data_IF_920985310871
#
_entry.id   IF_920985310871
#
_cell.length_a   1.000
_cell.length_b   1.000
_cell.length_c   1.000
_cell.angle_alpha   90.00
_cell.angle_beta   90.00
_cell.angle_gamma   90.00
#
_symmetry.space_group_name_H-M   'P 1'
#
loop_
_entity.id
_entity.type
_entity.pdbx_description
1 polymer ?
#
# COMPACT_ATOMS: atom_id res chain seq x y z
N UNK A 1 33.26 12.24 22.58
CA UNK A 1 32.20 12.74 22.68
C UNK A 1 31.36 12.49 21.34
N UNK A 2 30.23 11.25 21.65
CA UNK A 2 29.30 10.98 20.64
C UNK A 2 28.16 11.70 20.79
N UNK A 3 28.07 12.06 19.75
CA UNK A 3 27.36 13.21 19.80
C UNK A 3 25.53 11.73 19.26
N UNK A 4 24.22 12.66 19.43
CA UNK A 4 23.03 12.23 19.97
C UNK A 4 22.66 11.67 18.53
N UNK A 5 22.57 10.40 18.21
CA UNK A 5 22.68 10.14 16.37
C UNK A 5 20.77 10.54 16.83
N UNK A 6 20.51 12.38 15.90
CA UNK A 6 18.85 12.99 16.22
C UNK A 6 18.48 11.69 15.28
N UNK A 7 17.18 11.39 16.22
CA UNK A 7 16.14 10.76 15.65
C UNK A 7 15.69 11.62 14.40
N UNK A 8 15.57 10.50 13.37
CA UNK A 8 15.49 11.65 11.96
C UNK A 8 13.98 11.24 11.91
N UNK A 9 12.90 12.18 12.25
CA UNK A 9 11.78 12.41 12.38
C UNK A 9 11.35 11.94 10.90
N UNK A 10 10.91 10.64 10.53
CA UNK A 10 10.22 10.32 9.22
C UNK A 10 9.14 11.93 8.76
N UNK A 11 9.48 12.23 7.35
CA UNK A 11 8.84 13.37 7.43
C UNK A 11 7.31 13.44 7.56
N UNK A 12 6.49 13.87 7.31
CA UNK A 12 4.74 13.61 7.91
C UNK A 12 4.35 12.97 6.01
N UNK A 13 3.89 12.07 6.25
CA UNK A 13 3.26 11.66 4.73
C UNK A 13 2.09 12.90 4.94
N UNK A 14 1.50 13.55 4.12
CA UNK A 14 0.15 14.19 3.42
C UNK A 14 -0.52 13.60 2.51
N UNK A 15 -1.86 13.55 3.07
CA UNK A 15 -2.77 12.86 2.08
C UNK A 15 -3.61 13.86 2.15
N UNK A 16 -4.00 13.90 0.38
CA UNK A 16 -4.57 15.29 0.25
C UNK A 16 -6.12 14.41 -0.42
N UNK A 17 -6.77 14.56 0.20
CA UNK A 17 -8.63 13.98 0.13
C UNK A 17 -9.14 15.06 -0.81
N UNK A 18 -9.79 15.09 -1.51
CA UNK A 18 -10.52 16.05 -2.36
C UNK A 18 -12.02 15.70 -1.91
N UNK A 19 -12.67 16.64 -1.07
CA UNK A 19 -14.19 16.88 -0.37
C UNK A 19 -15.15 17.60 -1.51
N UNK A 20 -16.35 17.10 -1.79
CA UNK A 20 -16.81 17.60 -2.24
C UNK A 20 -18.30 18.45 -1.79
N UNK A 21 -18.66 19.56 -1.46
CA UNK A 21 -19.70 19.85 -0.68
C UNK A 21 -20.30 20.63 -1.66
N UNK A 22 -21.69 21.27 -1.24
CA UNK A 22 -22.75 22.23 -1.88
C UNK A 22 -21.85 23.47 -2.32
N UNK A 23 -20.58 23.78 -1.87
CA UNK A 23 -20.08 24.74 -2.57
C UNK A 23 -19.00 24.53 -3.26
N UNK A 24 -18.69 23.52 -3.57
CA UNK A 24 -17.42 22.76 -4.96
C UNK A 24 -16.66 22.03 -3.83
N UNK A 25 -15.44 21.68 -4.44
CA UNK A 25 -14.40 20.53 -4.20
C UNK A 25 -13.24 21.40 -3.72
N UNK A 26 -13.48 21.07 -2.20
CA UNK A 26 -11.94 21.75 -0.92
C UNK A 26 -11.39 20.20 -0.96
N UNK A 27 -9.79 20.40 -1.53
CA UNK A 27 -8.87 19.15 -0.99
C UNK A 27 -8.21 19.82 0.20
N UNK A 28 -8.51 19.08 0.99
CA UNK A 28 -8.56 18.80 2.50
C UNK A 28 -7.21 17.69 2.65
N UNK A 29 -6.20 18.23 3.53
CA UNK A 29 -5.06 17.53 4.23
C UNK A 29 -5.40 16.46 5.39
N UNK A 30 -5.50 15.33 5.35
CA UNK A 30 -5.26 14.54 6.44
C UNK A 30 -3.90 14.07 6.21
N UNK A 31 -3.49 14.66 8.32
CA UNK A 31 -2.39 13.92 9.06
C UNK A 31 -2.76 12.79 9.06
N UNK A 32 -1.38 12.08 9.03
CA UNK A 32 -0.95 10.32 9.00
C UNK A 32 -0.41 10.23 10.82
N UNK A 33 -0.48 9.54 11.20
CA UNK A 33 0.53 9.21 12.15
C UNK A 33 2.03 9.61 12.49
N UNK A 34 2.55 9.69 13.19
CA UNK A 34 3.67 10.56 13.38
C UNK A 34 4.89 9.49 12.94
N UNK A 35 4.66 7.98 13.79
CA UNK A 35 5.68 7.22 14.43
C UNK A 35 5.53 6.08 13.47
N UNK A 36 6.45 5.49 13.28
CA UNK A 36 6.66 4.69 11.94
C UNK A 36 5.67 3.15 12.62
N UNK A 37 6.27 2.63 13.76
CA UNK A 37 4.72 1.79 14.60
C UNK A 37 3.29 1.79 13.75
N UNK A 38 2.76 3.66 14.10
CA UNK A 38 1.42 3.80 14.46
C UNK A 38 1.02 3.93 13.06
N UNK A 39 1.99 4.34 12.00
CA UNK A 39 1.88 4.68 10.44
C UNK A 39 1.46 2.83 9.93
N UNK A 40 2.52 1.92 10.44
CA UNK A 40 2.38 0.81 10.29
C UNK A 40 1.01 -0.30 10.46
N UNK A 41 0.60 0.06 11.93
CA UNK A 41 -0.72 -0.27 12.54
C UNK A 41 -1.67 0.41 11.66
N UNK A 42 -1.36 1.82 11.47
CA UNK A 42 -2.79 2.62 10.72
C UNK A 42 -3.31 1.88 9.08
N UNK A 43 -1.86 1.27 8.39
CA UNK A 43 -2.54 1.00 6.75
C UNK A 43 -2.68 -0.70 7.44
N UNK A 44 -2.42 -1.18 7.86
CA UNK A 44 -2.41 -2.61 8.41
C UNK A 44 -4.47 -2.75 8.75
N UNK A 45 -4.67 -1.92 9.52
CA UNK A 45 -6.17 -1.85 10.16
C UNK A 45 -6.96 -1.60 8.81
N UNK A 46 -5.96 -0.45 8.29
CA UNK A 46 -7.03 0.11 7.07
C UNK A 46 -7.24 -1.25 6.16
N UNK A 47 -6.13 -2.21 5.78
CA UNK A 47 -6.45 -3.39 4.77
C UNK A 47 -6.84 -4.12 5.33
N UNK A 48 -6.93 -4.13 6.55
CA UNK A 48 -8.04 -5.61 7.01
C UNK A 48 -9.29 -5.12 7.82
N UNK A 49 -9.75 -3.89 7.71
CA UNK A 49 -11.21 -3.37 7.53
C UNK A 49 -12.24 -3.83 6.05
N UNK A 50 -13.06 -4.23 6.60
CA UNK A 50 -13.90 -4.99 5.43
C UNK A 50 -14.95 -3.65 4.97
N UNK A 51 -14.92 -3.70 3.53
CA UNK A 51 -16.21 -2.38 2.84
C UNK A 51 -16.87 -3.28 2.28
N UNK A 52 -18.26 -4.43 2.91
CA UNK A 52 -18.91 -4.95 2.47
C UNK A 52 -18.32 -6.41 1.60
N UNK A 53 -17.39 -6.71 1.14
CA UNK A 53 -16.41 -7.71 0.43
C UNK A 53 -16.08 -7.62 -0.48
N UNK A 54 -16.22 -5.92 -0.93
CA UNK A 54 -15.70 -5.62 -2.36
C UNK A 54 -14.42 -5.63 -2.47
N UNK A 55 -13.00 -5.46 -1.92
CA UNK A 55 -11.85 -5.54 -1.98
C UNK A 55 -10.90 -6.95 -2.12
N UNK A 56 -10.33 -6.52 -3.18
CA UNK A 56 -9.96 -7.43 -3.74
C UNK A 56 -9.13 -8.88 -2.89
N UNK A 57 -8.91 -8.34 -1.91
CA UNK A 57 -8.18 -9.30 -0.47
C UNK A 57 -9.23 -9.97 -0.04
N UNK A 58 -10.09 -9.97 0.20
CA UNK A 58 -11.66 -9.95 1.00
C UNK A 58 -12.25 -10.83 -0.01
N UNK A 59 -12.17 -11.26 -1.18
CA UNK A 59 -12.65 -11.83 -2.09
C UNK A 59 -11.92 -13.14 -2.04
N UNK A 60 -10.47 -13.19 -2.41
CA UNK A 60 -9.66 -13.74 -2.51
C UNK A 60 -9.56 -15.07 -0.48
N UNK A 61 -9.67 -13.85 0.39
CA UNK A 61 -9.20 -14.42 1.40
C UNK A 61 -10.03 -14.77 2.38
N UNK A 62 -11.91 -13.95 2.06
CA UNK A 62 -12.32 -14.04 2.83
C UNK A 62 -12.32 -12.86 3.83
N UNK A 63 -12.92 -12.99 5.47
CA UNK A 63 -12.35 -12.25 6.15
C UNK A 63 -10.64 -11.57 6.60
N UNK A 64 -10.38 -11.07 7.16
CA UNK A 64 -9.57 -10.43 7.97
C UNK A 64 -9.89 -9.89 9.19
N UNK A 65 -9.64 -11.21 10.08
CA UNK A 65 -9.49 -10.96 11.55
C UNK A 65 -8.43 -10.99 13.00
N UNK A 66 -8.28 -10.40 13.94
CA UNK A 66 -7.35 -10.82 14.83
C UNK A 66 -5.85 -10.28 14.14
N UNK A 67 -6.12 -9.19 13.28
CA UNK A 67 -4.87 -8.55 13.50
C UNK A 67 -4.11 -8.44 14.80
N UNK A 68 -2.52 -8.57 14.70
CA UNK A 68 -1.65 -8.95 15.79
C UNK A 68 -0.63 -8.56 15.42
N UNK A 69 0.15 -7.37 15.78
CA UNK A 69 1.45 -7.05 15.80
C UNK A 69 2.64 -8.21 16.52
N UNK A 70 3.58 -8.55 15.75
CA UNK A 70 4.67 -9.44 15.54
C UNK A 70 6.20 -8.55 15.92
N UNK A 71 6.42 -9.05 17.23
CA UNK A 71 7.67 -8.22 17.64
C UNK A 71 9.15 -8.40 17.22
N UNK A 72 8.90 -10.35 18.17
CA UNK A 72 10.03 -11.23 17.70
C UNK A 72 10.83 -12.10 15.71
N UNK A 73 9.93 -11.40 15.18
CA UNK A 73 9.63 -12.00 13.96
C UNK A 73 9.58 -10.77 12.61
N UNK A 74 11.22 -11.28 11.63
CA UNK A 74 10.99 -9.41 10.84
C UNK A 74 9.77 -9.34 9.69
N UNK A 75 8.84 -9.97 10.32
CA UNK A 75 7.62 -9.83 9.63
C UNK A 75 6.61 -8.89 10.82
N UNK A 76 5.58 -8.02 9.96
CA UNK A 76 5.45 -7.21 10.84
C UNK A 76 3.63 -7.49 11.75
N UNK A 77 3.29 -8.20 11.03
CA UNK A 77 1.58 -8.60 11.63
C UNK A 77 1.46 -10.07 11.53
N UNK A 78 0.32 -10.66 11.74
CA UNK A 78 -0.27 -11.85 11.51
C UNK A 78 -1.85 -11.89 11.25
N UNK A 79 -2.47 -12.00 10.77
CA UNK A 79 -4.26 -11.73 10.77
C UNK A 79 -4.84 -13.14 10.62
N UNK A 80 -5.74 -13.41 10.56
CA UNK A 80 -6.82 -14.78 10.39
C UNK A 80 -7.51 -14.54 9.30
N UNK A 81 -7.62 -15.25 8.25
CA UNK A 81 -8.29 -15.43 7.46
C UNK A 81 -9.26 -16.70 6.88
N UNK A 82 -10.14 -16.48 5.96
CA UNK A 82 -11.19 -17.85 5.84
C UNK A 82 -10.17 -19.35 5.51
N UNK A 83 -8.96 -18.83 4.57
CA UNK A 83 -8.25 -19.69 4.26
C UNK A 83 -6.88 -19.87 5.53
N UNK A 84 -7.15 -19.68 6.96
CA UNK A 84 -6.26 -19.56 7.99
C UNK A 84 -5.01 -18.50 8.27
N UNK A 85 -4.10 -18.86 8.84
CA UNK A 85 -3.19 -17.88 9.52
C UNK A 85 -2.52 -17.04 8.55
N UNK A 86 -2.31 -16.04 8.03
CA UNK A 86 -1.52 -15.34 7.40
C UNK A 86 -0.63 -14.68 7.65
N UNK A 87 1.19 -14.30 6.79
CA UNK A 87 1.41 -13.20 7.51
C UNK A 87 1.21 -11.92 6.85
N UNK A 88 1.07 -11.01 7.18
CA UNK A 88 0.96 -9.82 6.53
C UNK A 88 2.74 -8.90 6.65
N UNK A 89 3.23 -8.62 6.04
CA UNK A 89 4.87 -8.09 5.74
C UNK A 89 4.38 -6.69 5.02
N UNK A 90 4.57 -5.67 5.70
CA UNK A 90 4.41 -4.26 5.27
C UNK A 90 5.71 -3.31 4.72
N UNK A 91 5.50 -3.03 3.60
CA UNK A 91 6.37 -2.25 3.03
C UNK A 91 5.86 -0.53 2.76
N UNK A 92 6.59 0.78 2.86
CA UNK A 92 6.40 2.28 2.44
C UNK A 92 7.03 2.10 1.05
N UNK A 93 5.89 2.35 -0.03
CA UNK A 93 6.79 2.64 -1.48
C UNK A 93 6.76 4.61 -0.85
N UNK A 94 8.51 4.74 -0.74
CA UNK A 94 8.59 6.12 -0.67
C UNK A 94 9.83 6.07 -1.16
N UNK A 95 10.15 6.39 -2.35
CA UNK A 95 11.60 6.05 -3.17
C UNK A 95 12.29 7.10 -2.81
N UNK A 96 12.22 7.74 -1.61
CA UNK A 96 12.91 9.00 -1.10
C UNK A 96 14.42 9.18 -1.58
N UNK A 97 15.10 8.12 -1.77
CA UNK A 97 16.11 8.25 -2.11
C UNK A 97 16.77 8.97 -3.55
N UNK A 98 15.68 8.71 -4.50
CA UNK A 98 15.59 9.62 -5.84
C UNK A 98 15.05 10.78 -5.92
N UNK A 99 14.63 11.36 -4.83
CA UNK A 99 13.63 12.69 -4.64
C UNK A 99 14.60 13.77 -3.45
N UNK A 100 15.42 13.12 -2.39
CA UNK A 100 15.90 13.78 -1.54
C UNK A 100 14.78 14.12 -0.60
N UNK A 101 14.23 14.80 -0.39
CA UNK A 101 13.02 15.17 0.40
C UNK A 101 11.97 15.16 0.08
N UNK A 102 10.50 14.15 0.58
CA UNK A 102 9.32 14.64 0.34
C UNK A 102 8.82 16.31 -0.30
N UNK A 103 9.07 17.17 0.60
CA UNK A 103 9.23 18.26 -0.19
C UNK A 103 9.60 19.10 -1.26
N UNK A 104 10.78 17.80 -1.65
CA UNK A 104 10.99 18.42 -3.07
C UNK A 104 10.49 17.35 -3.82
N UNK A 105 9.61 16.40 -4.00
CA UNK A 105 8.87 15.45 -5.01
C UNK A 105 8.10 16.45 -5.54
N UNK A 106 8.32 16.69 -6.57
CA UNK A 106 7.79 17.30 -8.03
C UNK A 106 6.09 16.63 -8.48
N UNK A 107 6.09 15.51 -7.40
CA UNK A 107 5.17 14.77 -8.12
C UNK A 107 4.74 14.21 -9.36
N UNK A 108 5.73 14.44 -10.22
CA UNK A 108 5.76 13.73 -11.60
C UNK A 108 7.13 12.62 -11.84
N UNK A 109 6.64 11.89 -12.07
CA UNK A 109 7.53 10.54 -12.31
C UNK A 109 6.98 9.76 -13.99
N UNK A 110 8.50 9.35 -15.01
CA UNK A 110 7.83 8.54 -15.74
C UNK A 110 7.23 7.00 -14.84
N UNK A 111 6.85 6.87 -15.88
CA UNK A 111 6.02 5.56 -15.51
C UNK A 111 6.17 4.01 -15.37
N UNK A 112 7.47 4.04 -16.91
CA UNK A 112 8.39 3.58 -16.84
C UNK A 112 9.53 3.12 -15.49
N UNK A 113 9.97 4.63 -14.78
CA UNK A 113 11.24 4.75 -13.52
C UNK A 113 9.88 3.92 -12.14
N UNK A 114 8.86 4.45 -12.30
CA UNK A 114 7.98 4.23 -10.85
C UNK A 114 7.79 2.65 -10.97
N UNK A 115 7.32 2.36 -12.25
CA UNK A 115 7.28 0.52 -12.20
C UNK A 115 8.63 0.17 -12.08
N UNK A 116 9.55 0.30 -12.43
CA UNK A 116 10.97 -0.32 -11.79
C UNK A 116 10.92 -0.01 -10.30
N UNK A 117 11.26 0.69 -9.89
CA UNK A 117 10.81 1.13 -8.58
C UNK A 117 10.31 0.30 -7.62
N UNK A 118 8.70 0.02 -8.35
CA UNK A 118 7.98 -1.03 -7.48
C UNK A 118 8.19 -2.13 -7.80
N UNK A 119 8.53 -2.85 -8.61
CA UNK A 119 8.82 -4.24 -9.12
C UNK A 119 10.54 -4.20 -8.11
N UNK A 120 11.49 -3.29 -8.18
CA UNK A 120 12.26 -3.37 -7.31
C UNK A 120 12.34 -3.32 -5.54
N UNK A 121 10.79 -2.93 -5.12
CA UNK A 121 10.19 -2.99 -3.84
C UNK A 121 10.12 -4.72 -3.55
N UNK A 122 9.31 -5.21 -4.57
CA UNK A 122 8.96 -6.34 -4.53
C UNK A 122 9.53 -7.27 -4.16
N UNK A 123 10.51 -7.29 -5.55
CA UNK A 123 11.46 -8.15 -5.48
C UNK A 123 12.80 -8.51 -3.60
N UNK A 124 12.79 -7.08 -3.58
CA UNK A 124 13.30 -7.04 -2.12
C UNK A 124 12.71 -7.61 -1.08
N UNK A 125 11.74 -7.37 -1.32
CA UNK A 125 10.91 -7.93 -0.15
C UNK A 125 10.77 -9.35 -0.16
N UNK A 126 10.47 -10.01 -1.59
CA UNK A 126 10.28 -10.99 -1.93
C UNK A 126 12.02 -12.48 -1.47
N UNK A 127 12.73 -11.56 -1.48
CA UNK A 127 14.57 -12.05 -1.34
C UNK A 127 14.59 -12.45 -0.13
N UNK A 128 13.38 -12.22 0.91
CA UNK A 128 13.70 -12.47 2.27
C UNK A 128 13.24 -14.09 3.00
N UNK A 129 12.67 -14.69 1.61
CA UNK A 129 11.74 -16.29 2.00
C UNK A 129 11.05 -16.47 2.94
N UNK A 130 10.60 -15.53 2.90
CA UNK A 130 9.55 -15.90 4.60
C UNK A 130 8.38 -17.51 4.36
N UNK A 131 8.08 -17.64 3.22
CA UNK A 131 7.45 -19.00 2.62
C UNK A 131 6.34 -18.69 2.22
N UNK A 132 5.40 -19.37 1.96
CA UNK A 132 3.98 -19.40 1.18
C UNK A 132 2.94 -18.95 1.12
N UNK A 133 3.03 -18.32 3.04
CA UNK A 133 1.67 -17.59 3.41
C UNK A 133 1.85 -15.98 4.00
N UNK A 134 2.27 -15.80 2.85
CA UNK A 134 2.87 -14.09 3.29
C UNK A 134 2.38 -13.13 2.17
N UNK A 135 1.43 -12.38 2.80
CA UNK A 135 0.68 -11.35 2.19
C UNK A 135 1.38 -9.90 1.90
N UNK A 136 2.08 -9.59 0.95
CA UNK A 136 3.03 -8.34 0.96
C UNK A 136 1.67 -7.49 1.10
N UNK A 137 1.66 -6.17 1.67
CA UNK A 137 1.21 -4.59 1.68
C UNK A 137 1.73 -3.64 1.78
N UNK A 138 1.89 -3.39 0.18
CA UNK A 138 2.95 -2.43 0.12
C UNK A 138 1.64 -1.05 0.44
N UNK A 139 2.39 0.12 0.66
CA UNK A 139 1.99 1.35 1.06
C UNK A 139 2.43 2.60 0.79
N UNK A 140 1.79 3.65 0.08
CA UNK A 140 2.43 4.99 0.19
C UNK A 140 1.76 6.01 1.29
N UNK A 141 2.74 6.73 2.03
CA UNK A 141 2.35 7.99 2.88
C UNK A 141 1.95 9.40 2.22
N UNK A 142 2.31 9.49 1.08
CA UNK A 142 2.22 10.66 0.16
C UNK A 142 1.20 10.69 -1.17
N UNK A 143 0.68 11.20 -1.42
CA UNK A 143 -0.31 10.66 -2.71
C UNK A 143 0.80 10.72 -3.85
N UNK A 144 1.79 11.91 -4.17
CA UNK A 144 3.36 11.89 -5.31
C UNK A 144 3.58 10.42 -5.21
N UNK A 145 3.30 9.26 -4.17
CA UNK A 145 4.44 8.17 -4.30
C UNK A 145 2.92 7.30 -4.58
N UNK A 146 1.84 7.13 -4.96
CA UNK A 146 0.59 6.38 -4.98
C UNK A 146 1.16 6.15 -6.28
N UNK A 147 1.22 4.60 -6.62
CA UNK A 147 1.50 3.76 -7.79
C UNK A 147 0.01 4.12 -9.00
N UNK A 148 0.33 4.59 -9.93
CA UNK A 148 -1.06 4.33 -10.79
C UNK A 148 -1.73 2.92 -10.76
N UNK A 149 -3.21 2.62 -11.12
CA UNK A 149 -3.44 1.90 -11.21
C UNK A 149 -2.91 0.60 -12.64
N UNK A 150 -2.63 1.32 -13.71
CA UNK A 150 -2.45 1.03 -15.06
C UNK A 150 -1.13 0.43 -14.62
N UNK A 151 0.17 0.90 -13.92
CA UNK A 151 1.63 -0.01 -13.97
C UNK A 151 1.22 -0.85 -12.16
N UNK A 152 0.19 -0.75 -12.04
CA UNK A 152 0.02 -2.22 -10.67
C UNK A 152 -0.32 -3.05 -11.26
N UNK A 153 -1.44 -3.15 -12.65
CA UNK A 153 -2.29 -3.99 -13.31
C UNK A 153 -0.88 -4.87 -14.38
N UNK A 154 -0.03 -3.98 -14.41
CA UNK A 154 1.10 -4.85 -15.36
C UNK A 154 2.19 -5.81 -14.62
N UNK A 155 2.21 -5.71 -13.39
CA UNK A 155 3.46 -6.11 -12.42
C UNK A 155 2.72 -7.95 -12.53
N UNK A 156 1.90 -8.54 -12.62
CA UNK A 156 2.05 -9.58 -13.03
C UNK A 156 2.57 -9.88 -14.13
N UNK A 157 3.05 -9.00 -15.21
CA UNK A 157 3.49 -9.55 -16.55
C UNK A 157 5.09 -9.51 -15.53
N UNK A 158 5.49 -8.33 -15.43
CA UNK A 158 6.48 -7.66 -15.36
C UNK A 158 7.22 -8.63 -13.52
N UNK A 159 6.44 -9.19 -13.26
CA UNK A 159 7.17 -10.45 -12.18
C UNK A 159 7.20 -11.80 -12.40
N UNK A 160 6.46 -11.93 -13.74
CA UNK A 160 6.65 -13.17 -14.12
C UNK A 160 8.23 -13.81 -14.28
N UNK A 161 7.88 -15.17 -14.09
CA UNK A 161 9.27 -15.56 -13.72
C UNK A 161 10.54 -15.17 -12.84
N UNK A 162 9.94 -14.36 -11.99
CA UNK A 162 11.35 -13.99 -11.08
C UNK A 162 10.59 -14.84 -9.46
N UNK A 163 10.32 -16.52 -9.94
CA UNK A 163 9.97 -16.84 -8.72
C UNK A 163 9.78 -16.15 -7.11
N UNK A 164 8.57 -16.02 -7.42
CA UNK A 164 7.40 -15.31 -6.17
C UNK A 164 7.15 -16.24 -5.12
N UNK A 165 8.05 -16.13 -3.90
CA UNK A 165 7.26 -17.05 -2.97
C UNK A 165 6.39 -16.26 -1.68
N UNK A 166 6.04 -15.31 -1.92
CA UNK A 166 4.74 -14.57 -1.67
C UNK A 166 3.53 -14.98 -2.39
N UNK A 167 2.26 -15.03 -1.18
CA UNK A 167 1.37 -15.50 -1.62
C UNK A 167 -0.06 -14.65 -2.63
N UNK A 168 0.04 -13.27 -2.30
CA UNK A 168 -0.09 -12.25 -2.61
C UNK A 168 0.50 -10.90 -2.52
N UNK A 169 0.21 -9.93 -3.15
CA UNK A 169 1.49 -8.49 -3.04
C UNK A 169 -0.15 -7.55 -3.47
N UNK A 170 -0.42 -6.57 -2.78
CA UNK A 170 -1.24 -5.34 -2.65
C UNK A 170 -0.53 -4.23 -2.74
N UNK A 171 -1.18 -3.16 -2.80
CA UNK A 171 -0.91 -1.71 -2.80
C UNK A 171 -2.02 -0.63 -2.28
N UNK A 172 -1.42 0.13 -1.21
CA UNK A 172 -2.61 0.68 -0.56
C UNK A 172 -2.54 1.98 -0.61
N UNK A 173 -3.24 2.59 -0.73
CA UNK A 173 -3.55 3.93 -1.00
C UNK A 173 -3.63 5.16 0.33
N UNK A 174 -2.60 6.15 0.36
CA UNK A 174 -3.03 6.88 1.95
C UNK A 174 -5.03 6.88 2.11
N UNK A 175 -5.83 6.70 1.14
CA UNK A 175 -7.17 7.09 1.09
C UNK A 175 -8.16 5.88 1.50
N UNK A 176 -7.31 4.49 1.20
CA UNK A 176 -7.89 3.39 1.14
C UNK A 176 -8.27 2.91 0.32
N UNK A 177 -7.97 3.22 -1.06
CA UNK A 177 -7.91 2.33 -1.86
C UNK A 177 -6.99 1.25 -2.09
N UNK A 178 -7.37 -0.14 -2.31
CA UNK A 178 -6.68 -1.03 -2.35
C UNK A 178 -6.55 -1.66 -3.83
N UNK A 179 -5.22 -2.11 -4.26
CA UNK A 179 -5.38 -2.57 -5.88
C UNK A 179 -4.43 -3.93 -5.74
N UNK A 180 -4.67 -4.99 -6.02
CA UNK A 180 -3.94 -6.18 -6.35
C UNK A 180 -2.71 -5.82 -7.17
N UNK A 181 -1.59 -5.93 -7.07
CA UNK A 181 -0.89 -6.28 -7.80
C UNK A 181 0.29 -7.52 -8.54
N UNK A 182 -0.53 -8.76 -6.96
CA UNK A 182 0.19 -9.99 -7.85
C UNK A 182 -0.32 -11.09 -6.61
N UNK A 183 -1.23 -12.49 -7.34
CA UNK A 183 -1.03 -12.23 -8.86
C UNK A 183 -1.68 -11.65 -9.95
N UNK A 184 -2.69 -10.87 -9.46
CA UNK A 184 -3.47 -10.14 -10.36
C UNK A 184 -4.87 -11.14 -10.86
N UNK A 185 -5.87 -10.25 -10.55
CA UNK A 185 -7.30 -10.53 -11.12
C UNK A 185 -7.60 -10.22 -12.25
N UNK A 186 -7.69 -11.44 -13.61
CA UNK A 186 -7.91 -11.01 -14.77
C UNK A 186 -9.12 -10.09 -15.23
N UNK A 187 -10.19 -10.14 -13.87
CA UNK A 187 -11.32 -9.74 -13.98
C UNK A 187 -11.42 -8.48 -12.88
N UNK A 188 -10.65 -8.56 -13.19
CA UNK A 188 -10.39 -7.09 -12.10
C UNK A 188 -10.51 -5.62 -13.19
N UNK A 189 -11.35 -5.09 -13.00
CA UNK A 189 -11.31 -3.98 -13.51
C UNK A 189 -10.95 -2.27 -13.08
N UNK A 190 -9.97 -3.02 -12.22
CA UNK A 190 -9.51 -2.06 -10.59
C UNK A 190 -10.44 -0.98 -10.38
N UNK A 191 -9.44 -0.06 -9.71
CA UNK A 191 -10.39 0.96 -9.42
C UNK A 191 -11.27 1.82 -10.64
N UNK A 192 -12.80 1.90 -10.66
CA UNK A 192 -13.40 2.38 -11.80
C UNK A 192 -13.50 3.69 -11.01
N UNK A 193 -12.43 4.64 -11.68
CA UNK A 193 -12.25 5.61 -10.58
C UNK A 193 -13.54 6.48 -11.18
N UNK A 194 -13.85 7.28 -9.68
CA UNK A 194 -15.24 8.01 -9.83
C UNK A 194 -16.10 7.66 -10.94
N UNK A 195 -16.47 6.14 -11.09
CA UNK A 195 -17.73 5.93 -12.21
C UNK A 195 -19.10 5.78 -11.27
N UNK A 196 -19.76 6.99 -11.21
CA UNK A 196 -21.30 7.20 -10.61
C UNK A 196 -21.38 7.59 -9.74
N UNK A 197 -20.85 8.91 -8.80
CA UNK A 197 -21.92 9.64 -8.63
C UNK A 197 -22.94 9.80 -9.28
N UNK A 198 -23.94 9.08 -8.86
CA UNK A 198 -25.20 9.52 -9.43
C UNK A 198 -25.67 11.06 -8.81
N UNK A 199 -25.57 12.11 -9.76
CA UNK A 199 -26.30 12.86 -10.11
C UNK A 199 -27.55 12.76 -9.93
N UNK A 200 -28.06 12.76 -8.51
CA UNK A 200 -29.38 12.73 -7.79
C UNK A 200 -30.04 13.83 -8.50
N UNK A 201 -30.65 14.51 -9.45
CA UNK A 201 -31.73 15.60 -9.61
C UNK A 201 -32.67 15.06 -10.87
#
# INVERSE_FOLDING_TARGET
>A
MDQPKRERKKPRGTALTLQVGPEGAVCVEKELPSGKPEIEQHFAEMFCTDNQGMRPHFKRFGRFDNLLPQKENDLDFTVETDLGVKWLELAEFAPIQEVGHYKESTGVWSGSEMAELFKKLVRKKNQKRYGGDVILMIYATHDHFWVPPPIIRMMPSMLQGEGLTLEAVYMVSPHGTIVEAWPGDPDSQGPMGLGNLRLGF
#
